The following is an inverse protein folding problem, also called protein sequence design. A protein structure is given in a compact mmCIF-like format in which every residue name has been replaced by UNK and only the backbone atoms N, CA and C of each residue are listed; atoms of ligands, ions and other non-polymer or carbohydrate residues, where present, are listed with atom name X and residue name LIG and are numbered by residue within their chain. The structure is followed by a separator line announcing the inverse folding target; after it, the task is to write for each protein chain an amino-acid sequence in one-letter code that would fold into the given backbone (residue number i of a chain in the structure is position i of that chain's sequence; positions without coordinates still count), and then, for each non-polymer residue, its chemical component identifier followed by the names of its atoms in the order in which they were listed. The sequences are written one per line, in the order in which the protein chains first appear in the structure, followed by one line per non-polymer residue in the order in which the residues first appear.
data_IF_285167251287
#
_entry.id   IF_285167251287
#
_cell.length_a   1.000
_cell.length_b   1.000
_cell.length_c   1.000
_cell.angle_alpha   90.00
_cell.angle_beta   90.00
_cell.angle_gamma   90.00
#
_symmetry.space_group_name_H-M   'P 1'
#
loop_
_entity.id
_entity.type
_entity.pdbx_description
1 polymer ?
#
# COMPACT_ATOMS: atom_id res chain seq x y z
N UNK A 1 -36.69 38.39 2.00
CA UNK A 1 -36.77 38.14 0.46
C UNK A 1 -35.43 37.25 0.16
N UNK A 2 -36.09 35.74 -0.31
CA UNK A 2 -34.73 35.13 -0.81
C UNK A 2 -34.29 35.56 -1.75
N UNK A 3 -32.43 35.16 -2.20
CA UNK A 3 -32.08 35.46 -3.21
C UNK A 3 -32.62 34.91 -4.72
N UNK A 4 -31.78 35.02 -5.40
CA UNK A 4 -32.00 34.69 -7.24
C UNK A 4 -31.86 33.12 -7.11
N UNK A 5 -30.10 33.28 -6.43
CA UNK A 5 -29.83 31.84 -6.33
C UNK A 5 -30.67 30.53 -5.76
N UNK A 6 -31.25 30.94 -4.38
CA UNK A 6 -31.56 30.16 -3.74
C UNK A 6 -32.87 29.18 -4.27
N UNK A 7 -33.48 30.37 -5.66
CA UNK A 7 -34.93 29.88 -5.83
C UNK A 7 -34.49 29.25 -7.48
N UNK A 8 -33.19 29.45 -7.85
CA UNK A 8 -32.54 28.50 -9.05
C UNK A 8 -31.66 27.52 -8.47
N UNK A 9 -31.59 27.17 -6.96
CA UNK A 9 -31.58 25.74 -6.93
C UNK A 9 -31.98 24.82 -6.36
N UNK A 10 -33.31 25.83 -5.42
CA UNK A 10 -34.93 25.14 -5.46
C UNK A 10 -35.52 24.36 -6.68
N UNK A 11 -35.44 25.11 -7.67
CA UNK A 11 -35.88 24.79 -9.21
C UNK A 11 -35.08 23.34 -9.51
N UNK A 12 -34.01 23.25 -9.61
CA UNK A 12 -32.80 22.67 -10.20
C UNK A 12 -32.07 23.29 -11.38
N UNK A 13 -32.04 24.00 -11.32
CA UNK A 13 -31.70 24.87 -12.51
C UNK A 13 -30.05 25.06 -12.46
N UNK A 14 -29.54 24.70 -11.46
CA UNK A 14 -27.79 24.79 -11.18
C UNK A 14 -27.33 23.70 -10.90
N UNK A 15 -26.54 23.88 -11.95
CA UNK A 15 -25.42 22.26 -12.38
C UNK A 15 -23.78 22.50 -11.23
N UNK A 16 -23.67 23.56 -10.35
CA UNK A 16 -23.24 23.18 -9.54
C UNK A 16 -22.88 22.04 -8.91
N UNK A 17 -21.75 21.48 -9.07
CA UNK A 17 -21.90 20.33 -8.11
C UNK A 17 -21.38 20.64 -6.60
N UNK A 18 -22.20 20.30 -6.20
CA UNK A 18 -21.96 20.85 -4.41
C UNK A 18 -20.67 19.81 -4.13
N UNK A 19 -19.30 19.96 -4.27
CA UNK A 19 -18.11 19.45 -4.04
C UNK A 19 -18.53 19.20 -2.64
N UNK A 20 -19.29 18.18 -2.60
CA UNK A 20 -18.99 17.01 -1.36
C UNK A 20 -17.74 16.69 -1.47
N UNK A 21 -16.70 17.28 -0.68
CA UNK A 21 -15.42 16.71 -1.00
C UNK A 21 -15.67 15.73 0.36
N UNK A 22 -15.47 13.98 -0.72
CA UNK A 22 -15.46 13.17 0.51
C UNK A 22 -14.37 13.05 1.43
N UNK A 23 -14.80 13.18 2.52
CA UNK A 23 -13.63 13.13 3.49
C UNK A 23 -13.35 11.81 3.94
N UNK A 24 -12.46 11.55 2.37
CA UNK A 24 -12.15 9.64 2.37
C UNK A 24 -10.86 9.71 3.46
N UNK A 25 -10.92 9.03 4.50
CA UNK A 25 -9.69 8.90 5.12
C UNK A 25 -8.71 7.86 4.32
N UNK A 26 -8.10 8.26 3.23
CA UNK A 26 -7.50 7.36 2.45
C UNK A 26 -6.09 7.30 3.95
N UNK A 27 -6.81 6.23 4.72
CA UNK A 27 -6.12 5.46 5.44
C UNK A 27 -6.25 4.43 4.55
N UNK A 28 -5.88 4.19 3.22
CA UNK A 28 -5.59 3.22 2.05
C UNK A 28 -4.32 2.65 2.88
N UNK A 29 -4.35 1.95 4.03
CA UNK A 29 -2.69 1.04 4.89
C UNK A 29 -2.81 0.09 3.11
N UNK A 30 -1.91 0.30 2.59
CA UNK A 30 -1.89 -0.58 1.52
C UNK A 30 -1.79 -2.22 2.16
N UNK A 31 -3.06 -3.06 1.84
CA UNK A 31 -2.75 -4.37 2.27
C UNK A 31 -1.65 -4.13 1.69
N UNK A 32 -0.74 -4.19 2.29
CA UNK A 32 0.75 -5.15 2.05
C UNK A 32 0.78 -6.24 1.01
N UNK A 33 0.72 -6.16 -0.29
CA UNK A 33 0.21 -7.78 -1.14
C UNK A 33 1.70 -8.66 -0.50
N UNK A 34 1.78 -9.60 0.10
CA UNK A 34 2.61 -10.54 0.77
C UNK A 34 3.61 -10.26 -0.08
N UNK A 35 4.59 -9.72 -0.20
CA UNK A 35 5.93 -9.40 -0.77
C UNK A 35 6.66 -10.11 -0.13
N UNK A 36 7.24 -11.81 -0.29
CA UNK A 36 8.34 -12.08 0.28
C UNK A 36 9.66 -11.35 -0.01
N UNK A 37 10.30 -10.52 1.30
CA UNK A 37 11.55 -9.86 1.26
C UNK A 37 12.13 -11.10 0.68
N UNK A 38 13.60 -9.94 0.23
CA UNK A 38 14.50 -10.66 -0.52
C UNK A 38 15.37 -12.07 -0.22
N UNK A 39 14.78 -12.21 1.00
CA UNK A 39 15.93 -13.42 2.50
C UNK A 39 14.94 -14.17 2.37
N UNK A 40 13.58 -14.27 2.09
CA UNK A 40 12.14 -15.18 1.74
C UNK A 40 12.38 -15.83 1.02
N UNK A 41 12.96 -15.19 -0.36
CA UNK A 41 12.65 -15.37 -1.31
C UNK A 41 14.08 -16.26 -2.13
N UNK A 42 15.26 -15.99 -1.16
CA UNK A 42 16.66 -16.58 -1.08
C UNK A 42 16.51 -18.19 -0.47
N UNK A 43 15.51 -18.07 0.69
CA UNK A 43 14.98 -19.24 1.87
C UNK A 43 14.15 -20.32 0.96
N UNK A 44 13.32 -19.61 0.30
CA UNK A 44 11.88 -20.28 -0.76
C UNK A 44 13.43 -21.33 -1.77
N UNK A 45 13.67 -20.25 -2.20
CA UNK A 45 14.41 -20.84 -3.37
C UNK A 45 15.99 -21.63 -3.45
N UNK A 46 16.03 -21.81 -1.98
CA UNK A 46 17.37 -22.67 -1.42
C UNK A 46 18.96 -22.07 -1.42
N UNK A 47 18.74 -20.68 -2.11
CA UNK A 47 19.64 -19.91 -1.90
C UNK A 47 21.23 -19.74 -0.67
N UNK A 48 19.72 -19.40 0.00
CA UNK A 48 20.50 -19.28 1.34
C UNK A 48 20.97 -20.33 1.79
N UNK A 49 21.10 -21.86 1.45
CA UNK A 49 21.88 -23.07 1.83
C UNK A 49 23.42 -22.32 1.99
N UNK A 50 24.19 -22.29 3.06
CA UNK A 50 25.29 -22.26 3.53
C UNK A 50 25.93 -23.47 3.30
N UNK A 51 26.72 -23.17 1.85
CA UNK A 51 27.43 -24.38 1.44
C UNK A 51 28.39 -24.81 2.35
N UNK A 52 29.45 -23.81 2.36
CA UNK A 52 30.45 -23.55 3.55
C UNK A 52 30.16 -22.61 5.00
N UNK A 53 30.57 -23.19 6.15
CA UNK A 53 31.02 -22.47 7.31
C UNK A 53 32.21 -22.30 8.01
N UNK A 54 32.63 -21.08 8.75
CA UNK A 54 33.76 -21.02 9.35
C UNK A 54 33.57 -21.94 10.45
N UNK A 55 34.49 -23.09 10.89
CA UNK A 55 34.69 -23.59 11.48
C UNK A 55 36.13 -23.86 12.30
N UNK A 56 36.42 -23.39 13.26
CA UNK A 56 37.99 -22.76 13.81
C UNK A 56 38.43 -22.21 13.27
N UNK A 57 38.08 -21.31 12.88
CA UNK A 57 38.51 -19.96 11.95
C UNK A 57 38.72 -20.26 10.21
N UNK A 58 38.80 -21.58 9.95
CA UNK A 58 38.74 -22.20 8.69
C UNK A 58 37.25 -22.19 7.63
N UNK A 59 37.04 -21.83 6.87
CA UNK A 59 36.20 -21.96 5.30
C UNK A 59 36.00 -23.75 6.04
N UNK A 60 34.77 -24.06 5.92
CA UNK A 60 34.65 -25.79 5.28
C UNK A 60 33.06 -26.22 5.44
N UNK A 61 33.27 -27.30 4.27
CA UNK A 61 31.62 -27.32 3.93
C UNK A 61 31.35 -27.60 4.98
N UNK A 62 29.56 -27.54 4.89
CA UNK A 62 28.87 -27.86 5.74
C UNK A 62 28.33 -29.22 5.77
N UNK A 63 28.50 -30.18 6.84
CA UNK A 63 28.58 -31.43 6.92
C UNK A 63 26.83 -31.67 7.30
#
# INVERSE_FOLDING_TARGET
MRTIQQQLKEKGLTNAPERTVPNLNTNTRLIDKECLSRKEWEELMGMNRQTYQKHNGAIRRKR
#
